data_IF_620871444799
#
_entry.id   IF_620871444799
#
_cell.length_a   1.000
_cell.length_b   1.000
_cell.length_c   1.000
_cell.angle_alpha   90.00
_cell.angle_beta   90.00
_cell.angle_gamma   90.00
#
_symmetry.space_group_name_H-M   'P 1'
#
loop_
_entity.id
_entity.type
_entity.pdbx_description
1 polymer ?
#
# COMPACT_ATOMS: atom_id res chain seq x y z
N UNK A 1 -20.16 58.92 16.71
CA UNK A 1 -20.79 57.16 17.14
C UNK A 1 -20.23 56.30 15.76
N UNK A 2 -19.37 55.47 16.10
CA UNK A 2 -18.50 54.78 14.95
C UNK A 2 -18.89 53.54 15.43
N UNK A 3 -19.17 52.43 14.75
CA UNK A 3 -19.19 50.77 15.05
C UNK A 3 -20.28 49.57 14.81
N UNK A 4 -20.51 49.59 13.64
CA UNK A 4 -21.24 48.07 13.16
C UNK A 4 -20.60 47.94 11.56
N UNK A 5 -19.38 47.41 11.63
CA UNK A 5 -19.03 46.48 10.58
C UNK A 5 -18.49 45.24 11.15
N UNK A 6 -19.53 43.98 10.67
CA UNK A 6 -19.87 42.82 11.52
C UNK A 6 -18.92 42.21 10.73
N UNK A 7 -17.64 41.85 11.15
CA UNK A 7 -16.39 40.71 10.73
C UNK A 7 -16.84 39.61 10.01
N UNK A 8 -16.68 40.40 8.78
CA UNK A 8 -17.20 39.01 7.28
C UNK A 8 -15.35 39.07 7.15
N UNK A 9 -14.55 38.26 7.79
CA UNK A 9 -13.14 37.59 6.97
C UNK A 9 -12.77 36.83 7.98
N UNK A 10 -12.24 35.21 7.49
CA UNK A 10 -11.81 34.17 7.38
C UNK A 10 -12.77 32.88 7.66
N UNK A 11 -13.56 32.84 7.16
CA UNK A 11 -13.13 31.49 6.58
C UNK A 11 -12.70 31.45 5.55
N UNK A 12 -11.33 32.00 4.85
CA UNK A 12 -10.64 31.68 3.98
C UNK A 12 -10.46 30.22 3.63
N UNK A 13 -10.86 29.57 3.25
CA UNK A 13 -11.21 28.29 2.17
C UNK A 13 -9.63 28.24 1.86
N UNK A 14 -8.66 27.30 2.94
CA UNK A 14 -7.50 27.11 2.77
C UNK A 14 -7.29 26.03 1.48
N UNK A 15 -8.10 26.15 0.38
CA UNK A 15 -7.58 25.61 -0.74
C UNK A 15 -6.51 26.38 -0.94
N UNK A 16 -5.69 26.78 -0.41
CA UNK A 16 -3.80 26.49 -0.77
C UNK A 16 -3.92 25.55 -2.09
N UNK A 17 -3.65 25.95 -3.35
CA UNK A 17 -3.44 25.08 -4.46
C UNK A 17 -2.46 23.56 -4.11
N UNK A 18 -3.12 22.76 -4.09
CA UNK A 18 -2.66 21.18 -3.33
C UNK A 18 -2.06 21.10 -4.85
N UNK A 19 -0.38 21.30 -5.22
CA UNK A 19 0.48 21.05 -5.72
C UNK A 19 0.64 19.43 -5.81
N UNK A 20 -0.01 18.56 -6.17
CA UNK A 20 0.73 17.32 -6.23
C UNK A 20 2.09 16.31 -5.77
N UNK A 21 1.72 16.56 -4.34
CA UNK A 21 2.34 16.41 -3.30
C UNK A 21 1.95 15.07 -3.04
N UNK A 22 2.92 13.81 -3.24
CA UNK A 22 2.74 12.52 -3.35
C UNK A 22 3.94 11.91 -2.09
N UNK A 23 3.71 11.36 -1.15
CA UNK A 23 4.85 10.91 -0.50
C UNK A 23 4.73 9.27 -0.81
N UNK A 24 6.49 9.22 -1.30
CA UNK A 24 7.00 8.15 -1.82
C UNK A 24 7.87 7.22 -0.99
N UNK A 25 7.66 5.68 -1.22
CA UNK A 25 8.78 5.15 -0.70
C UNK A 25 8.68 3.49 -1.16
N UNK A 26 8.95 2.68 -1.13
CA UNK A 26 9.25 1.10 -1.40
C UNK A 26 9.23 0.18 -0.09
N UNK A 27 8.15 -0.84 -1.01
CA UNK A 27 7.90 -2.29 -0.35
C UNK A 27 8.67 -3.30 -0.41
N UNK A 28 8.15 -4.36 0.47
CA UNK A 28 8.59 -5.72 -0.01
C UNK A 28 10.62 -5.68 0.45
N UNK A 29 10.80 -5.21 1.79
CA UNK A 29 12.24 -5.27 2.16
C UNK A 29 12.10 -6.59 2.88
N UNK A 30 12.64 -7.91 2.27
CA UNK A 30 12.64 -9.22 3.34
C UNK A 30 14.01 -9.58 3.58
N UNK A 31 14.60 -8.89 3.60
CA UNK A 31 16.11 -9.18 3.34
C UNK A 31 17.05 -8.19 4.46
N UNK A 32 17.94 -8.34 4.77
CA UNK A 32 19.47 -7.41 5.04
C UNK A 32 20.03 -6.27 3.62
N UNK A 33 19.96 -7.62 2.43
CA UNK A 33 20.79 -7.09 1.38
C UNK A 33 19.65 -5.43 1.06
N UNK A 34 18.74 -5.85 0.99
CA UNK A 34 17.97 -4.48 0.71
C UNK A 34 17.93 -2.96 1.74
N UNK A 35 17.95 -3.56 2.22
CA UNK A 35 18.98 -2.43 3.74
C UNK A 35 19.76 -1.86 3.21
N UNK A 36 20.80 -2.22 3.06
CA UNK A 36 21.61 -2.26 2.59
C UNK A 36 21.54 -1.60 1.26
N UNK A 37 21.13 -2.03 0.32
CA UNK A 37 20.99 -0.96 -0.89
C UNK A 37 20.43 0.02 -0.85
N UNK A 38 19.07 0.49 0.50
CA UNK A 38 18.23 1.75 0.63
C UNK A 38 19.74 2.96 1.11
N UNK A 39 20.37 2.24 2.05
CA UNK A 39 21.69 3.09 2.34
C UNK A 39 22.60 3.42 1.31
N UNK A 40 23.12 2.66 0.83
CA UNK A 40 23.47 2.67 -0.69
C UNK A 40 23.33 3.37 -1.58
N UNK A 41 22.03 3.70 -2.35
CA UNK A 41 21.01 4.83 -2.50
C UNK A 41 21.14 5.79 -2.44
N UNK A 42 20.21 6.04 -1.01
CA UNK A 42 20.32 7.35 -0.14
C UNK A 42 21.72 8.26 -0.39
N UNK A 43 23.26 7.47 -0.41
CA UNK A 43 24.49 7.89 -0.13
C UNK A 43 24.38 8.49 -1.63
N UNK A 44 24.39 8.11 -2.61
CA UNK A 44 24.44 8.22 -4.18
C UNK A 44 23.62 9.23 -4.09
N UNK A 45 22.33 9.68 -3.69
CA UNK A 45 21.47 10.50 -4.13
C UNK A 45 21.61 12.26 -3.04
N UNK A 46 22.93 12.68 -2.91
CA UNK A 46 23.28 13.84 -2.08
C UNK A 46 22.57 13.95 -0.95
N UNK A 47 21.98 12.76 -0.09
CA UNK A 47 21.18 13.39 1.11
C UNK A 47 19.93 12.85 1.00
N UNK A 48 19.25 12.69 -0.18
CA UNK A 48 17.86 12.28 -0.27
C UNK A 48 17.26 10.95 0.56
N UNK A 49 16.85 11.00 1.03
CA UNK A 49 16.14 9.70 1.89
C UNK A 49 15.06 9.29 1.37
N UNK A 50 13.96 8.01 1.45
CA UNK A 50 13.14 7.57 1.44
C UNK A 50 12.27 7.83 2.52
N UNK A 51 11.39 8.53 1.67
CA UNK A 51 10.19 9.00 3.10
C UNK A 51 9.21 7.90 3.42
N UNK A 52 8.96 7.05 3.01
CA UNK A 52 8.16 5.93 3.61
C UNK A 52 9.13 4.59 3.46
N UNK A 53 9.41 3.27 4.24
CA UNK A 53 9.73 2.25 4.64
C UNK A 53 8.97 0.84 4.44
N UNK A 54 8.35 0.32 3.74
CA UNK A 54 7.54 -0.65 3.50
C UNK A 54 8.01 -2.23 3.70
N UNK A 55 7.23 -2.38 5.15
CA UNK A 55 7.35 -4.16 5.41
C UNK A 55 6.07 -4.37 5.50
N UNK A 56 6.48 -5.86 5.52
CA UNK A 56 5.72 -7.29 5.17
C UNK A 56 5.84 -8.12 6.74
N UNK A 57 4.98 -8.42 7.45
CA UNK A 57 5.13 -9.45 8.41
C UNK A 57 3.76 -10.34 8.68
N UNK A 58 4.20 -11.17 8.35
CA UNK A 58 2.93 -12.29 8.52
C UNK A 58 2.47 -13.21 9.99
N UNK A 59 3.30 -13.07 10.91
CA UNK A 59 3.47 -13.98 11.91
C UNK A 59 3.98 -13.47 13.05
N UNK A 60 4.58 -11.96 12.19
CA UNK A 60 5.61 -11.33 13.76
C UNK A 60 6.07 -11.85 15.15
N UNK A 61 6.71 -13.08 14.27
CA UNK A 61 8.02 -13.77 15.12
C UNK A 61 9.20 -12.94 15.78
N UNK A 62 10.15 -13.40 16.36
CA UNK A 62 11.09 -12.77 17.02
C UNK A 62 12.24 -12.85 16.20
N UNK A 63 12.35 -13.22 14.91
CA UNK A 63 13.61 -12.83 13.78
C UNK A 63 12.65 -11.51 12.92
N UNK A 64 11.44 -11.26 12.77
CA UNK A 64 10.49 -10.47 12.58
C UNK A 64 10.81 -9.63 13.37
N UNK A 65 10.22 -9.58 14.64
CA UNK A 65 10.79 -8.12 15.55
C UNK A 65 12.05 -7.81 15.22
N UNK A 66 12.98 -8.62 15.85
CA UNK A 66 14.23 -8.59 15.64
C UNK A 66 15.10 -7.44 14.08
N UNK A 67 14.46 -8.18 13.12
CA UNK A 67 14.63 -7.20 12.02
C UNK A 67 13.71 -6.02 11.58
N UNK A 68 12.46 -5.55 12.23
CA UNK A 68 11.90 -4.18 12.31
C UNK A 68 12.69 -3.52 12.95
N UNK A 69 13.56 -3.80 14.25
CA UNK A 69 14.72 -3.01 15.07
C UNK A 69 15.84 -2.73 14.34
N UNK A 70 16.36 -3.83 13.80
CA UNK A 70 17.47 -3.52 12.84
C UNK A 70 17.36 -2.62 11.59
N UNK A 71 16.11 -2.57 10.66
CA UNK A 71 15.23 -1.37 10.25
C UNK A 71 15.81 -0.34 10.30
N UNK A 72 14.90 -0.10 11.78
CA UNK A 72 14.63 1.18 12.01
C UNK A 72 16.05 2.18 12.83
N UNK A 73 16.86 1.30 13.41
CA UNK A 73 18.27 1.40 14.02
C UNK A 73 19.24 1.47 12.73
N UNK A 74 19.07 1.29 11.60
CA UNK A 74 20.14 1.69 10.38
C UNK A 74 19.33 2.50 9.78
N UNK A 75 17.97 2.92 9.57
CA UNK A 75 17.48 3.75 8.65
C UNK A 75 17.27 5.06 9.20
N UNK A 76 16.89 4.72 10.54
CA UNK A 76 16.20 5.61 11.51
C UNK A 76 14.57 6.23 12.22
N UNK A 77 14.43 6.57 13.00
CA UNK A 77 13.14 6.78 13.34
C UNK A 77 12.41 8.13 12.32
N UNK A 78 13.14 9.00 11.65
CA UNK A 78 12.33 10.02 11.20
C UNK A 78 12.09 9.94 9.69
N UNK A 79 11.38 8.41 9.81
CA UNK A 79 10.79 8.49 8.66
C UNK A 79 9.03 7.72 8.76
N UNK A 80 8.32 7.38 7.76
CA UNK A 80 7.17 7.01 7.91
C UNK A 80 7.56 5.25 7.60
N UNK A 81 6.92 4.65 8.50
CA UNK A 81 7.47 3.13 8.59
C UNK A 81 5.55 2.74 8.33
N UNK A 82 5.35 1.79 7.11
CA UNK A 82 4.45 1.49 6.14
C UNK A 82 4.43 -0.16 6.85
N UNK A 83 3.80 -0.80 7.56
CA UNK A 83 3.82 -1.89 8.15
C UNK A 83 3.02 -2.85 7.98
N UNK A 84 3.00 -3.84 7.29
CA UNK A 84 1.76 -4.95 7.15
C UNK A 84 2.10 -5.73 7.74
N UNK A 85 0.97 -5.91 8.70
CA UNK A 85 0.93 -7.30 9.62
C UNK A 85 -0.18 -8.27 9.28
N UNK A 86 -0.33 -9.06 9.03
CA UNK A 86 -1.23 -9.92 8.69
C UNK A 86 -1.55 -10.88 9.49
N UNK A 87 -2.19 -11.56 10.18
CA UNK A 87 -2.30 -12.20 10.64
C UNK A 87 -2.67 -13.70 10.44
N UNK A 88 -1.67 -14.16 9.57
CA UNK A 88 -1.62 -15.25 8.21
C UNK A 88 -1.91 -16.23 9.70
N UNK A 89 -2.78 -17.84 8.67
CA UNK A 89 -3.36 -18.78 9.19
C UNK A 89 -4.85 -18.23 9.51
N UNK A 90 -5.26 -17.07 10.10
CA UNK A 90 -6.73 -16.89 11.10
C UNK A 90 -6.92 -15.98 10.15
N UNK A 91 -8.41 -16.72 10.46
CA UNK A 91 -10.03 -15.93 9.86
C UNK A 91 -10.01 -14.83 10.54
N UNK A 92 -11.00 -13.55 10.01
CA UNK A 92 -11.25 -12.44 10.41
C UNK A 92 -11.40 -13.11 12.12
N UNK A 93 -12.86 -14.06 11.86
CA UNK A 93 -13.59 -14.51 13.37
C UNK A 93 -12.81 -14.41 14.24
N UNK A 94 -11.46 -15.46 13.89
CA UNK A 94 -10.34 -15.84 14.95
C UNK A 94 -9.82 -14.61 15.93
N UNK A 95 -9.93 -13.62 14.24
CA UNK A 95 -8.42 -12.39 14.84
C UNK A 95 -10.30 -11.37 16.16
N UNK A 96 -10.76 -11.18 15.53
CA UNK A 96 -12.12 -10.57 16.44
C UNK A 96 -11.80 -11.30 17.85
N UNK A 97 -11.81 -12.56 17.98
CA UNK A 97 -11.52 -13.38 19.04
C UNK A 97 -10.64 -13.35 19.65
N UNK A 98 -9.41 -13.00 19.16
CA UNK A 98 -8.23 -12.78 19.74
C UNK A 98 -7.62 -13.36 19.43
N UNK A 99 -7.05 -14.26 19.06
CA UNK A 99 -6.59 -15.02 18.15
C UNK A 99 -5.59 -14.68 17.73
N UNK A 100 -4.73 -13.39 17.63
CA UNK A 100 -3.89 -12.84 16.85
C UNK A 100 -3.10 -11.92 18.37
N UNK A 101 -3.57 -11.58 19.27
CA UNK A 101 -3.20 -10.94 20.27
C UNK A 101 -2.07 -10.40 20.81
N UNK A 102 -1.45 -11.30 20.80
CA UNK A 102 0.56 -11.82 21.80
C UNK A 102 0.97 -11.18 20.34
N UNK A 103 0.66 -11.36 19.12
CA UNK A 103 1.86 -10.64 18.04
C UNK A 103 1.44 -9.43 18.07
N UNK A 104 -0.03 -9.06 17.65
CA UNK A 104 -0.57 -7.31 17.68
C UNK A 104 -0.11 -6.13 19.20
N UNK A 105 0.06 -7.07 20.36
CA UNK A 105 0.65 -6.48 21.64
C UNK A 105 1.92 -6.24 22.04
N UNK A 106 2.58 -7.33 21.10
CA UNK A 106 4.18 -7.04 21.07
C UNK A 106 4.51 -5.93 19.97
N UNK A 107 3.87 -6.10 19.13
CA UNK A 107 4.01 -5.46 17.29
C UNK A 107 3.90 -3.32 18.23
N UNK A 108 2.31 -3.27 18.73
CA UNK A 108 2.40 -1.96 19.56
C UNK A 108 2.77 -1.55 20.74
N UNK A 109 3.10 -2.63 21.19
CA UNK A 109 4.50 -2.16 22.53
C UNK A 109 6.03 -1.79 21.98
N UNK A 110 6.57 -2.12 20.18
CA UNK A 110 7.67 -2.00 20.00
C UNK A 110 7.68 -0.56 19.22
N UNK A 111 6.56 -0.56 18.15
CA UNK A 111 6.57 1.07 17.91
C UNK A 111 6.46 1.86 18.83
N UNK A 112 5.72 1.50 20.07
CA UNK A 112 5.66 2.66 20.84
C UNK A 112 7.23 3.07 21.50
N UNK A 113 7.83 2.19 21.50
CA UNK A 113 9.09 2.02 22.23
C UNK A 113 10.35 2.59 21.60
N UNK A 114 10.19 2.13 20.12
CA UNK A 114 11.07 2.66 19.33
C UNK A 114 10.84 3.93 18.76
N UNK A 115 9.55 4.85 19.42
CA UNK A 115 8.74 6.32 19.18
C UNK A 115 8.82 6.31 17.64
N UNK A 116 8.56 5.37 16.43
CA UNK A 116 8.75 5.55 14.78
C UNK A 116 6.99 6.08 14.81
N UNK A 117 7.00 6.13 13.56
CA UNK A 117 5.69 6.90 13.02
C UNK A 117 5.07 5.68 12.18
N UNK A 118 3.92 4.87 11.92
CA UNK A 118 3.64 3.89 11.39
C UNK A 118 2.12 4.37 10.93
N UNK A 119 2.54 3.55 9.34
CA UNK A 119 0.65 3.62 8.52
C UNK A 119 0.67 1.84 8.76
N UNK A 120 -0.05 1.62 9.49
CA UNK A 120 -0.36 0.00 9.67
C UNK A 120 -1.64 -0.66 9.15
N UNK A 121 -1.05 -1.48 8.14
CA UNK A 121 -2.12 -1.56 7.30
C UNK A 121 -1.95 -3.45 7.62
N UNK A 122 -3.04 -3.52 9.00
CA UNK A 122 -3.40 -4.84 8.90
C UNK A 122 -4.57 -5.58 8.17
N UNK A 123 -4.31 -6.99 7.74
CA UNK A 123 -6.06 -7.72 7.34
C UNK A 123 -6.05 -6.60 5.82
N UNK A 124 -4.71 -6.66 5.00
CA UNK A 124 -4.70 -6.65 3.80
C UNK A 124 -5.99 -7.21 2.54
N UNK A 125 -6.22 -6.51 1.61
CA UNK A 125 -7.00 -6.99 0.30
C UNK A 125 -8.52 -8.52 0.85
N UNK A 126 -8.34 -8.27 1.71
CA UNK A 126 -9.77 -8.98 2.49
C UNK A 126 -10.50 -8.74 1.02
N UNK A 127 -11.53 -8.53 0.30
CA UNK A 127 -12.22 -8.50 -0.77
C UNK A 127 -11.53 -9.44 -1.36
N UNK A 128 -10.11 -9.91 -1.66
CA UNK A 128 -9.84 -10.76 -2.97
C UNK A 128 -10.05 -11.75 -1.61
N UNK A 129 -10.18 -13.36 -2.03
CA UNK A 129 -10.43 -14.70 -1.82
C UNK A 129 -9.13 -15.34 -1.51
N UNK A 130 -7.69 -14.65 -1.57
CA UNK A 130 -6.62 -15.37 -1.16
C UNK A 130 -6.12 -15.48 0.25
N UNK A 131 -6.83 -15.05 1.17
CA UNK A 131 -6.26 -14.91 2.55
C UNK A 131 -7.27 -15.07 3.49
N UNK A 132 -6.77 -15.93 4.43
CA UNK A 132 -7.85 -16.36 5.46
C UNK A 132 -8.63 -15.85 6.21
N UNK A 133 -8.32 -14.49 6.14
CA UNK A 133 -9.40 -13.07 6.25
C UNK A 133 -10.21 -13.09 5.37
N UNK A 134 -10.36 -13.17 4.09
CA UNK A 134 -11.01 -12.87 3.41
C UNK A 134 -12.80 -13.38 3.35
N UNK A 135 -13.62 -12.31 2.64
CA UNK A 135 -14.50 -12.76 2.10
C UNK A 135 -15.88 -13.11 3.01
N UNK A 136 -15.34 -12.51 4.43
CA UNK A 136 -16.24 -12.27 5.73
C UNK A 136 -16.33 -10.78 5.99
N UNK A 137 -17.08 -9.86 5.06
CA UNK A 137 -17.15 -8.76 5.49
C UNK A 137 -17.64 -8.23 6.91
N UNK A 138 -18.60 -8.75 7.72
CA UNK A 138 -18.72 -8.45 9.29
C UNK A 138 -18.26 -8.97 9.88
N UNK A 139 -17.31 -9.85 9.67
CA UNK A 139 -16.49 -10.61 10.90
C UNK A 139 -14.99 -9.76 10.99
N UNK A 140 -15.13 -9.44 9.40
CA UNK A 140 -14.00 -8.13 9.08
C UNK A 140 -13.69 -7.50 9.88
N UNK A 141 -14.81 -6.58 9.59
CA UNK A 141 -15.66 -5.35 10.37
C UNK A 141 -15.32 -5.15 12.03
N UNK A 142 -15.53 -6.52 12.48
CA UNK A 142 -15.51 -6.87 14.08
C UNK A 142 -14.51 -6.84 14.71
N UNK A 143 -13.14 -7.31 13.50
CA UNK A 143 -11.80 -7.86 13.83
C UNK A 143 -10.88 -6.28 13.74
N UNK A 144 -11.55 -5.83 12.75
CA UNK A 144 -11.07 -4.14 12.70
C UNK A 144 -10.84 -3.59 13.86
N UNK A 145 -12.10 -3.20 14.04
CA UNK A 145 -12.73 -2.33 15.50
C UNK A 145 -11.83 -3.14 16.48
N UNK A 146 -11.92 -4.32 16.70
CA UNK A 146 -11.27 -4.58 18.07
C UNK A 146 -9.56 -4.52 17.71
N UNK A 147 -9.17 -4.53 16.95
CA UNK A 147 -7.29 -3.97 16.48
C UNK A 147 -7.40 -2.98 16.90
N UNK A 148 -8.29 -2.14 16.08
CA UNK A 148 -8.09 -0.73 16.43
C UNK A 148 -8.40 -0.25 17.82
N UNK A 149 -9.17 -0.95 18.17
CA UNK A 149 -9.18 -0.31 20.16
C UNK A 149 -8.78 -1.03 20.43
N UNK A 150 -7.41 -1.83 20.64
CA UNK A 150 -6.60 -2.57 21.17
C UNK A 150 -5.79 -1.45 21.21
N UNK A 151 -5.64 -1.17 19.77
CA UNK A 151 -4.08 0.06 19.96
C UNK A 151 -4.50 1.30 20.63
N UNK A 152 -5.81 2.03 19.82
CA UNK A 152 -5.85 3.34 20.90
C UNK A 152 -5.94 3.07 22.58
N UNK A 153 -6.55 2.36 23.03
CA UNK A 153 -7.14 2.27 24.46
C UNK A 153 -5.81 1.78 25.20
N UNK A 154 -5.67 0.05 24.65
CA UNK A 154 -4.49 -0.64 25.55
C UNK A 154 -2.81 0.04 25.38
N UNK A 155 -2.79 0.57 24.06
CA UNK A 155 -1.12 0.85 23.80
C UNK A 155 -1.22 2.41 23.83
N UNK A 156 -2.35 3.45 23.98
CA UNK A 156 -2.45 4.54 23.85
C UNK A 156 -1.56 4.99 22.18
N UNK A 157 -1.96 3.94 21.06
CA UNK A 157 -1.22 4.56 19.79
C UNK A 157 -2.51 5.66 19.28
N UNK A 158 -2.06 7.36 19.03
CA UNK A 158 -3.20 7.92 18.46
C UNK A 158 -2.75 7.87 17.28
N UNK A 159 -3.19 8.77 16.50
CA UNK A 159 -3.34 9.23 15.11
C UNK A 159 -2.23 10.14 14.88
N UNK A 160 -1.13 10.41 15.39
CA UNK A 160 -0.22 10.97 15.39
C UNK A 160 1.03 10.43 15.69
N UNK A 161 1.01 9.00 15.59
CA UNK A 161 1.68 8.00 15.79
C UNK A 161 1.50 6.58 15.09
N UNK A 162 0.43 6.13 14.84
CA UNK A 162 -0.22 4.91 13.99
C UNK A 162 -1.76 5.28 13.31
N UNK A 163 -1.17 5.55 12.20
CA UNK A 163 -2.60 5.57 11.27
C UNK A 163 -3.09 4.16 10.65
N UNK A 164 -4.10 4.30 10.60
CA UNK A 164 -4.44 2.54 10.09
C UNK A 164 -5.11 3.20 8.92
N UNK A 165 -4.78 2.07 8.02
CA UNK A 165 -5.11 1.92 6.59
C UNK A 165 -5.73 0.61 6.07
N UNK A 166 -6.65 0.83 5.64
CA UNK A 166 -7.30 -0.12 5.41
C UNK A 166 -7.36 -0.24 3.52
N UNK A 167 -6.24 -1.23 3.41
CA UNK A 167 -6.28 -1.67 1.91
C UNK A 167 -6.90 -2.75 1.23
N UNK A 168 -7.65 -2.57 -0.04
CA UNK A 168 -8.49 -3.20 -0.62
C UNK A 168 -7.57 -3.65 -1.89
N UNK A 169 -7.79 -4.96 -2.49
CA UNK A 169 -7.12 -5.20 -3.32
C UNK A 169 -7.97 -4.67 -4.51
N UNK A 170 -7.39 -4.11 -5.91
CA UNK A 170 -8.13 -2.87 -6.82
C UNK A 170 -9.53 -3.74 -7.45
N UNK A 171 -9.44 -5.14 -7.73
CA UNK A 171 -10.70 -6.35 -8.00
C UNK A 171 -11.35 -6.40 -6.73
N UNK A 172 -12.68 -6.73 -7.26
CA UNK A 172 -13.47 -7.44 -5.81
C UNK A 172 -13.39 -8.82 -6.20
N UNK A 173 -12.58 -9.93 -5.80
CA UNK A 173 -11.95 -11.03 -5.85
C UNK A 173 -12.37 -12.17 -4.93
N UNK A 174 -14.21 -12.34 -4.37
CA UNK A 174 -13.90 -13.15 -3.45
C UNK A 174 -14.30 -14.41 -3.58
N UNK A 175 -14.17 -15.36 -2.41
CA UNK A 175 -14.14 -17.10 -2.85
C UNK A 175 -15.37 -17.27 -1.86
N UNK A 176 -16.01 -17.92 -2.09
CA UNK A 176 -17.31 -19.14 -0.90
C UNK A 176 -16.19 -19.73 -0.29
N UNK A 177 -15.60 -20.44 -0.48
CA UNK A 177 -14.49 -21.24 0.72
C UNK A 177 -14.44 -20.83 1.41
N UNK A 178 -14.86 -21.69 2.66
CA UNK A 178 -14.51 -21.45 4.17
C UNK A 178 -13.55 -20.85 4.31
N UNK A 179 -12.48 -21.46 4.22
CA UNK A 179 -11.07 -20.99 4.58
C UNK A 179 -10.19 -20.61 3.45
N UNK A 180 -10.41 -19.27 2.75
CA UNK A 180 -9.82 -18.94 1.86
C UNK A 180 -8.12 -19.21 2.17
N UNK A 181 -7.60 -19.45 0.78
CA UNK A 181 -6.35 -19.80 0.25
C UNK A 181 -6.04 -19.21 -0.59
N UNK A 182 -4.49 -19.43 -0.92
CA UNK A 182 -3.66 -18.70 -2.44
C UNK A 182 -3.99 -19.57 -3.62
N UNK A 183 -4.82 -20.69 -3.62
CA UNK A 183 -5.44 -22.00 -4.26
C UNK A 183 -6.89 -21.99 -4.81
N UNK A 184 -7.30 -20.97 -3.90
CA UNK A 184 -8.81 -21.19 -3.42
C UNK A 184 -9.60 -20.23 -4.92
N UNK A 185 -10.33 -20.75 -5.36
CA UNK A 185 -11.28 -20.24 -6.52
C UNK A 185 -12.14 -18.84 -6.45
N UNK A 186 -11.60 -17.88 -7.38
CA UNK A 186 -12.27 -16.32 -7.12
C UNK A 186 -13.13 -16.32 -8.01
N UNK A 187 -14.46 -15.63 -7.60
CA UNK A 187 -15.23 -15.07 -8.21
C UNK A 187 -15.02 -13.55 -8.61
N UNK A 188 -15.38 -12.68 -9.49
CA UNK A 188 -15.49 -11.63 -9.79
C UNK A 188 -16.59 -10.82 -9.75
N UNK A 189 -16.46 -10.09 -8.97
CA UNK A 189 -17.60 -9.07 -8.22
C UNK A 189 -17.89 -8.17 -9.05
N UNK A 190 -18.35 -8.23 -10.05
CA UNK A 190 -19.14 -6.94 -10.89
C UNK A 190 -20.35 -6.93 -10.18
N UNK A 191 -20.66 -5.21 -10.72
CA UNK A 191 -22.23 -4.89 -10.61
C UNK A 191 -23.49 -5.99 -10.99
N UNK A 192 -22.71 -6.47 -12.33
CA UNK A 192 -23.88 -7.22 -13.29
C UNK A 192 -24.10 -8.52 -13.03
N UNK A 193 -22.97 -9.13 -12.00
CA UNK A 193 -22.45 -10.28 -11.17
C UNK A 193 -23.46 -10.34 -10.32
N UNK A 194 -23.55 -9.46 -9.37
CA UNK A 194 -24.60 -8.84 -8.46
C UNK A 194 -26.57 -8.89 -8.59
N UNK A 195 -25.93 -8.39 -9.95
CA UNK A 195 -27.37 -7.88 -10.43
C UNK A 195 -28.58 -9.52 -10.83
N UNK A 196 -27.46 -10.06 -11.65
CA UNK A 196 -27.50 -11.81 -11.92
C UNK A 196 -27.90 -12.77 -11.10
N UNK A 197 -26.92 -12.91 -10.05
CA UNK A 197 -26.70 -13.75 -9.29
C UNK A 197 -26.95 -13.31 -7.63
N UNK A 198 -27.00 -12.71 -6.92
CA UNK A 198 -27.62 -11.74 -5.96
C UNK A 198 -25.98 -11.33 -5.06
N UNK A 199 -25.59 -11.76 -4.12
CA UNK A 199 -25.32 -11.41 -3.22
C UNK A 199 -23.45 -11.81 -3.72
N UNK A 200 -22.76 -10.92 -3.37
CA UNK A 200 -21.20 -11.07 -4.11
C UNK A 200 -20.83 -9.77 -3.10
N UNK A 201 -19.30 -9.97 -2.26
CA UNK A 201 -19.07 -9.30 -1.36
C UNK A 201 -18.28 -8.21 -1.84
N UNK A 202 -18.01 -7.40 -1.82
CA UNK A 202 -17.24 -6.29 -2.63
C UNK A 202 -16.49 -5.34 -1.60
N UNK A 203 -15.52 -4.10 -1.48
CA UNK A 203 -14.71 -3.49 -0.88
C UNK A 203 -15.19 -2.50 -0.06
N UNK A 204 -16.66 -2.03 -0.34
CA UNK A 204 -17.56 -1.42 0.60
C UNK A 204 -18.02 -2.12 1.63
N UNK A 205 -18.17 -3.24 1.41
CA UNK A 205 -18.72 -4.45 2.40
C UNK A 205 -17.59 -4.41 3.78
N UNK A 206 -16.61 -4.28 3.25
CA UNK A 206 -15.32 -4.28 4.67
C UNK A 206 -15.48 -2.92 5.22
N UNK A 207 -15.72 -2.08 4.84
CA UNK A 207 -15.64 -0.53 5.61
C UNK A 207 -15.92 -1.05 7.36
N UNK A 208 -15.02 -0.78 7.75
CA UNK A 208 -16.11 -0.54 9.00
C UNK A 208 -16.31 0.22 10.06
N UNK A 209 -16.09 1.61 9.09
CA UNK A 209 -16.33 2.79 9.58
C UNK A 209 -15.40 3.64 9.78
N UNK A 210 -15.46 5.65 9.59
CA UNK A 210 -15.08 6.20 9.68
C UNK A 210 -13.95 6.45 10.59
N UNK A 211 -14.52 5.92 11.91
CA UNK A 211 -13.54 6.25 13.51
C UNK A 211 -12.87 5.02 13.52
N UNK A 212 -12.78 4.18 12.05
CA UNK A 212 -11.22 2.99 12.45
C UNK A 212 -10.72 3.12 11.08
N UNK A 213 -10.92 4.21 10.64
CA UNK A 213 -10.02 4.25 9.10
C UNK A 213 -9.37 5.32 8.54
N UNK A 214 -7.84 5.73 8.96
CA UNK A 214 -7.42 6.83 8.91
C UNK A 214 -6.73 7.13 7.20
N UNK A 215 -6.73 6.20 6.62
CA UNK A 215 -6.40 6.10 5.05
C UNK A 215 -7.24 5.07 4.49
N UNK A 216 -7.88 5.30 3.62
CA UNK A 216 -7.91 3.91 2.55
C UNK A 216 -6.86 3.81 1.85
N UNK A 217 -6.40 2.13 1.47
CA UNK A 217 -5.63 1.93 0.85
C UNK A 217 -6.01 0.93 -0.54
N UNK A 218 -5.04 0.75 -1.05
CA UNK A 218 -5.27 -0.07 -2.52
C UNK A 218 -3.73 -0.51 -3.17
N UNK A 219 -4.04 -1.80 -3.55
CA UNK A 219 -3.09 -2.33 -4.00
C UNK A 219 -2.74 -2.30 -5.50
N UNK A 220 -1.91 -1.93 -6.49
CA UNK A 220 -1.96 -1.81 -8.10
C UNK A 220 -1.18 -2.06 -8.98
N UNK A 221 -1.33 -3.37 -9.58
CA UNK A 221 -0.26 -3.92 -10.59
C UNK A 221 -0.29 -4.10 -11.85
N UNK A 222 0.59 -3.19 -12.53
CA UNK A 222 0.69 -3.69 -13.76
C UNK A 222 1.39 -5.06 -14.39
N UNK A 223 0.68 -6.11 -14.92
CA UNK A 223 1.27 -7.87 -14.68
C UNK A 223 1.49 -7.51 -16.11
N UNK A 224 2.06 -6.43 -17.14
CA UNK A 224 1.83 -6.84 -18.39
C UNK A 224 1.82 -8.14 -19.20
N UNK A 225 2.28 -8.60 -20.07
CA UNK A 225 2.09 -10.09 -20.76
C UNK A 225 2.99 -11.22 -20.08
N UNK A 226 3.30 -11.31 -18.51
CA UNK A 226 4.66 -11.89 -17.76
C UNK A 226 3.44 -13.15 -17.96
N UNK A 227 2.57 -13.25 -17.54
CA UNK A 227 1.29 -14.74 -17.63
C UNK A 227 0.98 -14.72 -18.47
N UNK A 228 0.36 -16.02 -19.11
CA UNK A 228 -0.06 -16.61 -20.47
C UNK A 228 -1.79 -16.48 -20.47
N UNK A 229 -2.18 -15.66 -19.12
CA UNK A 229 -3.60 -15.82 -18.62
C UNK A 229 -3.76 -14.50 -19.19
N UNK A 230 -5.11 -14.55 -20.09
CA UNK A 230 -5.95 -13.55 -21.17
C UNK A 230 -6.37 -12.15 -20.46
N UNK A 231 -6.49 -12.04 -18.83
CA UNK A 231 -6.61 -11.02 -18.18
C UNK A 231 -5.05 -10.05 -17.86
N UNK A 232 -3.52 -11.06 -18.09
CA UNK A 232 -2.47 -10.43 -17.38
C UNK A 232 -2.34 -9.87 -19.29
N UNK A 233 -2.51 -8.03 -19.11
CA UNK A 233 -2.20 -7.64 -20.20
C UNK A 233 -1.66 -6.27 -19.60
N UNK A 234 -0.84 -5.60 -20.67
CA UNK A 234 -0.24 -3.97 -20.20
C UNK A 234 -1.83 -3.46 -20.08
N UNK A 235 -1.29 -2.68 -18.51
CA UNK A 235 -2.12 -1.81 -18.32
C UNK A 235 -1.49 -0.10 -17.87
N UNK A 236 -1.86 0.81 -18.41
CA UNK A 236 -1.64 1.47 -18.08
C UNK A 236 -2.61 2.74 -16.79
N UNK A 237 -1.09 3.47 -16.13
CA UNK A 237 -1.73 4.14 -15.02
C UNK A 237 -2.96 4.57 -14.69
N UNK A 238 -3.36 5.11 -15.26
CA UNK A 238 -5.37 5.83 -15.55
C UNK A 238 -5.94 4.85 -15.49
N UNK A 239 -5.74 3.76 -16.27
CA UNK A 239 -6.87 2.43 -16.41
C UNK A 239 -6.84 2.06 -15.31
N UNK A 240 -5.52 1.79 -14.65
CA UNK A 240 -5.01 0.91 -13.14
C UNK A 240 -6.12 1.96 -12.44
N UNK A 241 -6.47 3.23 -11.72
CA UNK A 241 -7.58 3.66 -11.24
C UNK A 241 -8.40 4.25 -11.78
N UNK A 242 -9.03 3.74 -12.71
CA UNK A 242 -10.53 4.01 -13.27
C UNK A 242 -11.10 2.46 -13.45
N UNK A 243 -10.32 1.42 -13.87
CA UNK A 243 -10.92 -0.08 -13.88
C UNK A 243 -12.24 -0.21 -12.95
N UNK A 244 -13.22 -0.58 -12.99
CA UNK A 244 -14.13 -0.69 -12.55
C UNK A 244 -14.64 0.51 -11.68
N UNK A 245 -14.42 1.89 -11.73
CA UNK A 245 -14.50 3.16 -11.07
C UNK A 245 -13.72 3.35 -9.80
N UNK A 246 -12.94 2.43 -9.60
CA UNK A 246 -11.98 2.15 -8.65
C UNK A 246 -11.66 3.67 -7.54
N UNK A 247 -11.49 4.50 -8.31
CA UNK A 247 -11.05 5.40 -7.73
C UNK A 247 -12.30 6.27 -6.99
N UNK A 248 -13.42 6.20 -7.91
CA UNK A 248 -14.42 7.05 -7.41
C UNK A 248 -15.11 6.25 -6.39
N UNK A 249 -14.98 4.54 -6.25
CA UNK A 249 -15.08 4.34 -5.03
C UNK A 249 -14.68 4.37 -4.24
N UNK A 250 -13.40 4.64 -4.25
CA UNK A 250 -12.43 5.02 -2.99
C UNK A 250 -12.53 6.26 -2.17
N UNK A 251 -13.01 7.36 -3.16
CA UNK A 251 -13.57 8.72 -3.03
C UNK A 251 -14.40 8.73 -2.41
N UNK A 252 -15.74 8.14 -2.60
CA UNK A 252 -16.46 8.18 -1.72
C UNK A 252 -16.76 7.78 -0.09
N UNK A 253 -15.50 7.29 0.44
CA UNK A 253 -15.27 6.69 2.02
C UNK A 253 -14.59 8.45 3.02
N UNK A 254 -14.62 9.30 1.60
CA UNK A 254 -13.98 10.76 2.30
C UNK A 254 -12.64 11.01 3.46
N UNK A 255 -11.34 9.95 2.79
CA UNK A 255 -10.07 9.58 3.22
C UNK A 255 -9.52 10.00 2.72
N UNK A 256 -8.44 10.68 2.96
CA UNK A 256 -7.11 10.37 2.18
C UNK A 256 -6.77 8.74 1.50
N UNK A 257 -6.22 8.83 0.20
CA UNK A 257 -5.84 7.62 -0.22
C UNK A 257 -4.26 7.61 -0.37
N UNK A 258 -4.08 5.99 0.07
CA UNK A 258 -2.56 6.06 -0.42
C UNK A 258 -2.58 4.33 -1.36
N UNK A 259 -1.60 4.53 -1.87
CA UNK A 259 -1.42 3.39 -2.88
C UNK A 259 -0.14 2.35 -2.37
N UNK A 260 -0.74 1.77 -1.71
CA UNK A 260 -0.06 0.70 -0.09
C UNK A 260 0.91 -0.34 -1.17
N UNK A 261 0.36 -0.88 -2.58
CA UNK A 261 1.43 -1.67 -3.33
C UNK A 261 1.06 -1.04 -4.83
N UNK A 262 2.33 -0.48 -5.47
CA UNK A 262 2.31 -0.13 -6.66
C UNK A 262 3.41 -1.07 -7.30
N UNK A 263 3.00 -1.78 -8.30
CA UNK A 263 3.81 -2.57 -9.34
C UNK A 263 3.89 -2.86 -10.86
N UNK A 264 4.63 -2.55 -11.33
CA UNK A 264 4.65 -2.92 -12.75
C UNK A 264 5.91 -3.48 -13.81
N UNK A 265 5.69 -4.33 -14.55
CA UNK A 265 6.57 -5.47 -15.32
C UNK A 265 7.21 -4.30 -16.18
N UNK A 266 8.06 -4.74 -16.45
CA UNK A 266 8.39 -4.56 -18.05
C UNK A 266 7.67 -5.24 -19.24
N UNK A 267 7.37 -6.44 -18.99
CA UNK A 267 6.68 -7.37 -19.73
C UNK A 267 6.15 -7.08 -21.27
N UNK A 268 6.20 -6.39 -22.25
CA UNK A 268 5.29 -6.10 -22.90
C UNK A 268 5.05 -6.88 -24.38
N UNK A 269 4.32 -7.43 -25.20
CA UNK A 269 4.59 -7.54 -26.74
C UNK A 269 2.80 -8.44 -27.18
N UNK A 270 2.85 -8.14 -28.56
CA UNK A 270 1.71 -8.95 -28.87
C UNK A 270 1.88 -10.30 -29.62
N UNK A 271 0.94 -10.68 -29.79
CA UNK A 271 1.11 -11.74 -30.30
C UNK A 271 0.80 -12.84 -29.60
N UNK A 272 0.79 -14.45 -29.84
CA UNK A 272 0.93 -15.24 -29.03
C UNK A 272 2.07 -15.30 -27.74
N UNK A 273 1.34 -16.24 -27.21
CA UNK A 273 2.24 -15.99 -25.59
C UNK A 273 3.00 -16.94 -25.20
N UNK A 274 4.52 -16.51 -25.53
CA UNK A 274 5.84 -17.69 -25.54
C UNK A 274 6.75 -17.19 -24.24
N UNK A 275 7.06 -18.46 -23.32
CA UNK A 275 8.47 -18.15 -22.83
C UNK A 275 9.48 -16.79 -23.09
N UNK A 276 9.90 -17.49 -24.54
CA UNK A 276 11.03 -16.70 -25.13
C UNK A 276 10.41 -15.28 -25.31
N UNK A 277 9.19 -14.79 -25.69
CA UNK A 277 8.74 -13.79 -25.92
C UNK A 277 8.55 -12.64 -24.44
N UNK A 278 8.52 -13.63 -23.46
CA UNK A 278 8.77 -12.92 -21.76
C UNK A 278 9.97 -12.64 -22.01
N UNK A 279 10.41 -13.71 -22.23
CA UNK A 279 11.78 -13.42 -21.15
C UNK A 279 12.80 -12.28 -22.19
N UNK A 280 12.67 -12.55 -23.84
CA UNK A 280 13.15 -11.31 -24.73
C UNK A 280 12.79 -9.79 -24.34
N UNK A 281 11.28 -9.53 -24.03
CA UNK A 281 10.54 -8.63 -23.10
C UNK A 281 11.36 -8.15 -22.07
N UNK A 282 11.71 -8.86 -21.36
CA UNK A 282 12.14 -8.65 -20.14
C UNK A 282 13.11 -8.32 -20.15
N UNK A 283 14.08 -8.45 -21.21
CA UNK A 283 15.66 -8.12 -21.41
C UNK A 283 15.87 -6.80 -22.09
N UNK A 284 14.95 -6.50 -22.81
CA UNK A 284 14.47 -5.20 -24.10
C UNK A 284 13.80 -4.25 -23.71
N UNK A 285 12.63 -4.19 -22.34
CA UNK A 285 11.47 -3.36 -22.48
C UNK A 285 11.44 -2.59 -21.34
N UNK A 286 13.09 -1.99 -20.82
CA UNK A 286 13.39 -1.59 -19.73
C UNK A 286 12.53 0.51 -20.11
N UNK A 287 12.20 1.13 -21.15
CA UNK A 287 11.73 1.74 -21.59
C UNK A 287 10.20 2.31 -21.20
N UNK A 288 9.78 1.07 -21.82
CA UNK A 288 8.02 0.96 -21.44
C UNK A 288 7.72 1.04 -19.86
N UNK A 289 8.87 0.79 -18.79
CA UNK A 289 8.60 0.47 -17.65
C UNK A 289 8.70 2.15 -17.17
N UNK A 290 10.18 2.82 -17.75
CA UNK A 290 10.26 4.17 -17.34
C UNK A 290 9.02 5.25 -17.99
N UNK A 291 8.57 4.69 -19.08
CA UNK A 291 7.36 6.21 -19.58
C UNK A 291 5.83 5.18 -18.40
N UNK A 292 5.83 3.80 -17.96
CA UNK A 292 4.87 4.32 -16.94
C UNK A 292 4.57 4.77 -15.59
N UNK A 293 5.98 5.08 -15.30
CA UNK A 293 6.36 5.68 -14.09
C UNK A 293 6.48 7.05 -14.33
N UNK A 294 6.42 7.85 -15.59
CA UNK A 294 6.09 8.85 -15.71
C UNK A 294 5.06 9.35 -16.12
N UNK A 295 4.06 8.18 -16.28
CA UNK A 295 2.31 8.49 -16.25
C UNK A 295 1.95 8.64 -15.57
N UNK A 296 2.59 7.96 -14.46
CA UNK A 296 1.94 8.32 -13.16
C UNK A 296 2.15 9.75 -12.20
N UNK A 297 3.25 10.06 -13.04
CA UNK A 297 3.74 11.61 -12.51
C UNK A 297 2.84 13.00 -12.77
N UNK A 298 2.72 12.70 -13.77
CA UNK A 298 1.46 13.35 -14.43
C UNK A 298 0.33 12.90 -13.91
N UNK A 299 0.22 11.74 -13.49
CA UNK A 299 -1.51 11.16 -13.16
C UNK A 299 -1.59 12.01 -11.98
N UNK A 300 -0.78 12.15 -11.04
CA UNK A 300 -1.02 12.82 -9.40
C UNK A 300 -1.58 13.49 -8.85
N UNK A 301 -1.28 14.54 -10.01
CA UNK A 301 -1.85 15.80 -10.15
C UNK A 301 -3.09 16.18 -10.06
N UNK A 302 -3.68 15.16 -10.99
CA UNK A 302 -5.30 15.01 -10.94
C UNK A 302 -5.84 14.02 -9.94
N UNK A 303 -5.18 13.51 -9.20
CA UNK A 303 -5.92 12.91 -7.71
C UNK A 303 -5.06 13.31 -6.45
N UNK A 304 -5.52 14.83 -6.15
CA UNK A 304 -5.36 15.60 -5.01
C UNK A 304 -5.46 14.88 -3.79
N UNK A 305 -6.28 13.14 -3.77
CA UNK A 305 -6.53 12.82 -2.21
C UNK A 305 -5.41 11.81 -2.62
N UNK A 306 -4.57 11.32 -3.14
CA UNK A 306 -3.77 10.51 -3.47
C UNK A 306 -2.56 10.97 -2.45
N UNK A 307 -2.22 10.70 -1.21
CA UNK A 307 -1.00 11.27 -0.39
C UNK A 307 -0.18 10.54 -0.35
N UNK A 308 0.07 9.39 -0.78
CA UNK A 308 0.75 8.08 -0.67
C UNK A 308 1.28 7.14 -1.52
N UNK A 309 2.16 6.63 -1.92
CA UNK A 309 2.69 5.48 -2.89
C UNK A 309 3.60 4.85 -2.62
N UNK A 310 3.64 3.40 -2.07
CA UNK A 310 4.71 2.57 -1.76
C UNK A 310 4.84 1.53 -2.51
N UNK A 311 6.06 1.57 -3.49
CA UNK A 311 6.41 0.73 -5.01
C UNK A 311 6.63 -0.38 -4.49
N UNK A 312 6.17 -1.58 -4.69
CA UNK A 312 6.53 -3.35 -4.19
C UNK A 312 8.10 -3.54 -5.23
N UNK A 313 8.98 -3.19 -4.11
CA UNK A 313 10.45 -3.46 -5.31
C UNK A 313 11.02 -4.60 -4.95
N UNK A 314 10.63 -5.76 -5.72
CA UNK A 314 11.12 -6.74 -5.07
C UNK A 314 11.51 -7.99 -6.74
N UNK A 315 12.36 -8.44 -6.87
CA UNK A 315 12.66 -8.84 -8.25
C UNK A 315 12.81 -10.49 -7.64
N UNK A 316 11.37 -10.92 -8.19
CA UNK A 316 11.07 -12.33 -8.05
C UNK A 316 12.01 -13.11 -8.91
N UNK A 317 11.92 -12.17 -10.26
CA UNK A 317 12.91 -13.51 -11.39
C UNK A 317 13.94 -13.57 -11.09
N UNK A 318 15.22 -12.64 -10.25
CA UNK A 318 16.28 -13.05 -9.30
C UNK A 318 17.25 -12.75 -11.35
N UNK A 319 16.97 -11.89 -11.63
CA UNK A 319 17.11 -11.36 -12.86
C UNK A 319 17.29 -12.60 -13.66
N UNK A 320 15.96 -12.96 -14.06
CA UNK A 320 15.45 -14.05 -14.96
C UNK A 320 16.38 -15.62 -14.92
N UNK A 321 16.57 -15.47 -13.74
CA UNK A 321 16.93 -17.49 -13.31
C UNK A 321 16.06 -18.55 -12.94
N UNK A 322 14.92 -17.46 -12.36
CA UNK A 322 13.83 -18.69 -11.82
C UNK A 322 12.33 -18.14 -12.79
N UNK A 323 11.74 -19.16 -13.07
CA UNK A 323 10.42 -19.03 -13.50
C UNK A 323 8.93 -18.45 -12.90
N UNK A 324 9.72 -17.48 -12.27
CA UNK A 324 8.40 -17.01 -11.54
C UNK A 324 7.70 -16.12 -12.93
N UNK A 325 6.66 -16.96 -13.49
CA UNK A 325 5.63 -16.62 -14.48
C UNK A 325 4.59 -15.46 -14.25
N UNK A 326 4.58 -14.96 -12.54
CA UNK A 326 3.42 -14.18 -12.38
C UNK A 326 4.43 -12.76 -11.63
N UNK A 327 5.31 -12.45 -12.23
CA UNK A 327 5.83 -11.68 -11.32
C UNK A 327 7.20 -11.29 -12.43
N UNK A 328 7.67 -11.08 -13.77
CA UNK A 328 8.68 -11.01 -14.02
C UNK A 328 8.90 -9.12 -13.98
N UNK A 329 9.60 -8.64 -13.25
CA UNK A 329 10.05 -7.32 -12.93
C UNK A 329 11.32 -7.20 -12.29
N UNK A 330 11.96 -6.48 -12.88
CA UNK A 330 12.90 -5.42 -11.96
C UNK A 330 12.92 -4.51 -10.89
N UNK A 331 13.44 -5.08 -9.86
CA UNK A 331 13.42 -3.81 -8.90
C UNK A 331 13.42 -2.34 -9.07
N UNK A 332 13.15 -1.35 -9.03
CA UNK A 332 13.35 -0.11 -8.90
C UNK A 332 14.63 0.12 -8.58
N UNK A 333 15.19 -0.29 -7.77
CA UNK A 333 16.49 -0.21 -6.69
C UNK A 333 17.28 -1.88 -6.64
N UNK A 334 17.74 -1.94 -7.51
CA UNK A 334 19.02 -2.97 -7.66
C UNK A 334 20.16 -2.46 -8.21
N UNK A 335 21.04 -3.40 -7.48
CA UNK A 335 22.87 -3.54 -7.61
C UNK A 335 22.76 -4.84 -8.84
N UNK A 336 24.05 -4.99 -9.58
CA UNK A 336 24.93 -3.83 -10.14
C UNK A 336 24.33 -2.37 -11.01
N UNK A 337 23.18 -2.74 -11.01
CA UNK A 337 22.98 -1.30 -12.56
C UNK A 337 22.89 0.57 -11.57
N UNK A 338 22.88 0.20 -9.82
CA UNK A 338 22.64 1.37 -9.18
C UNK A 338 23.44 2.87 -9.99
N UNK A 339 24.24 2.62 -10.83
CA UNK A 339 25.40 3.52 -11.45
C UNK A 339 24.75 3.65 -13.22
N UNK A 340 24.01 2.81 -13.50
CA UNK A 340 23.87 2.72 -14.88
C UNK A 340 22.25 2.27 -15.48
N UNK A 341 20.84 2.04 -14.56
CA UNK A 341 20.17 2.40 -14.42
C UNK A 341 19.36 3.21 -14.70
N UNK A 342 19.11 4.03 -15.78
CA UNK A 342 18.41 4.97 -15.81
C UNK A 342 16.57 5.05 -15.55
N UNK A 343 16.53 3.75 -14.91
CA UNK A 343 15.08 3.24 -14.16
C UNK A 343 15.22 3.73 -13.20
N UNK A 344 15.76 3.49 -12.39
CA UNK A 344 16.02 3.60 -10.54
C UNK A 344 16.38 5.20 -10.37
N UNK A 345 17.05 5.90 -11.13
CA UNK A 345 16.69 7.51 -11.22
C UNK A 345 15.84 8.15 -11.21
N UNK A 346 15.12 7.52 -12.40
CA UNK A 346 14.35 8.64 -12.74
C UNK A 346 12.49 8.51 -11.87
N UNK A 347 12.55 6.94 -10.88
CA UNK A 347 11.11 7.05 -10.05
C UNK A 347 11.56 7.70 -8.69
N UNK A 348 12.44 7.37 -8.47
CA UNK A 348 12.74 8.51 -6.54
C UNK A 348 13.04 9.59 -6.88
N UNK A 349 14.37 10.25 -7.77
CA UNK A 349 14.27 11.47 -7.80
C UNK A 349 13.04 12.85 -7.97
N UNK A 350 12.01 12.52 -8.30
CA UNK A 350 11.26 13.35 -8.80
C UNK A 350 9.96 13.53 -8.02
N UNK A 351 9.76 12.72 -6.92
CA UNK A 351 8.50 13.23 -5.98
C UNK A 351 9.42 13.54 -4.61
N UNK A 352 9.09 14.50 -4.34
CA UNK A 352 9.19 14.84 -3.06
C UNK A 352 8.18 15.58 -2.43
N UNK A 353 6.74 15.61 -2.08
CA UNK A 353 6.63 16.71 -1.01
C UNK A 353 5.62 15.50 0.11
N UNK A 354 5.52 16.45 1.17
CA UNK A 354 5.12 15.81 2.24
C UNK A 354 3.70 15.20 3.12
N UNK A 355 2.90 15.42 2.16
CA UNK A 355 1.58 15.12 2.29
C UNK A 355 1.22 14.23 3.22
N UNK A 356 2.05 13.20 2.72
CA UNK A 356 1.29 11.90 4.34
C UNK A 356 2.27 12.17 5.86
N UNK A 357 3.34 13.06 5.27
CA UNK A 357 3.46 13.67 7.20
C UNK A 357 2.82 14.35 7.26
N UNK A 358 2.00 15.37 7.16
CA UNK A 358 0.83 16.53 7.33
C UNK A 358 0.00 15.82 7.91
N UNK A 359 -0.46 14.45 7.56
CA UNK A 359 -1.61 13.18 8.21
C UNK A 359 -1.17 13.48 9.63
N UNK A 360 -0.66 13.24 10.24
CA UNK A 360 0.27 13.28 11.74
C UNK A 360 0.34 14.19 12.59
N UNK A 361 0.52 15.51 11.69
CA UNK A 361 0.98 16.66 12.38
C UNK A 361 -0.39 17.40 12.59
N UNK A 362 -1.43 17.41 11.69
CA UNK A 362 -2.59 17.87 11.69
C UNK A 362 -3.85 17.11 13.06
N UNK A 363 -2.88 15.46 13.22
CA UNK A 363 -3.32 15.16 14.36
C UNK A 363 -3.19 14.64 15.58
N UNK A 364 -2.46 16.04 16.04
CA UNK A 364 -1.39 16.16 17.21
C UNK A 364 -2.08 17.28 18.17
N UNK A 365 -3.18 17.99 17.37
CA UNK A 365 -3.69 19.19 18.09
C UNK A 365 -4.43 18.66 19.62
N UNK A 366 -4.39 19.21 20.88
CA UNK A 366 -4.25 18.56 21.97
C UNK A 366 -5.75 18.51 22.49
N UNK A 367 -5.99 17.48 23.01
CA UNK A 367 -7.34 17.33 23.90
C UNK A 367 -7.51 18.77 24.92
N UNK A 368 -8.13 19.71 24.65
CA UNK A 368 -8.28 20.67 25.90
C UNK A 368 -8.58 19.69 26.69
N UNK A 369 -8.40 19.51 27.89
CA UNK A 369 -8.41 18.96 28.92
C UNK A 369 -9.98 19.90 29.48
N UNK A 370 -10.76 18.99 29.43
CA UNK A 370 -12.50 20.09 29.63
C UNK A 370 -11.97 19.87 31.65
#
# INVERSE_FOLDING_TARGET
MIKKIISFWVVLVAFLSWSGAVTIGIHGLQSQREITDITRWESLQKGKKIDIIGLIFDHYTDAESVYLHKVVDTLGTGRIYHISLSPYGYTSTQVANGAFDVEYKRFFKEIKSMGITVVFRTMHEMNGGRYSRASKPEEFQKARKYVHTMARKDFDLQSDKLLFSLSFNSQDLPTTEALPTQQSFYEYCSQRRIDTKGRCPRMEDYYPGNSYVDLVGVTLYNRGRSRADSWSVWKDPEYLLTENNLIGRLSQRNKPIIIDELGTTAVNFDGEWTQDKVMESFHNNQEAKNTWFRQWKLLFANYPKIVGIVYFNVDLTKGATTQVLGQADWSAIMSPYISDSRVGKQFILRYGDDALRKLFVIKKKPVRKV
#
